data_IF_679742665916
#
_entry.id   IF_679742665916
#
_cell.length_a   1.000
_cell.length_b   1.000
_cell.length_c   1.000
_cell.angle_alpha   90.00
_cell.angle_beta   90.00
_cell.angle_gamma   90.00
#
_symmetry.space_group_name_H-M   'P 1'
#
loop_
_entity.id
_entity.type
_entity.pdbx_description
1 polymer ?
2 non-polymer ?
3 water ?
#
# COMPACT_ATOMS: atom_id res chain seq x y z
N UNK A 1 15.13 9.45 12.37
CA UNK A 1 13.83 9.02 12.97
C UNK A 1 13.49 7.60 12.49
N UNK A 2 13.36 6.66 13.44
CA UNK A 2 13.09 5.28 13.08
C UNK A 2 11.72 4.73 13.46
N UNK A 3 10.82 5.60 13.89
CA UNK A 3 9.48 5.17 14.26
C UNK A 3 8.73 4.93 12.97
N UNK A 4 7.83 3.95 13.00
CA UNK A 4 7.01 3.62 11.84
C UNK A 4 5.64 3.12 12.26
N UNK A 5 4.68 3.24 11.34
CA UNK A 5 3.32 2.75 11.55
C UNK A 5 3.19 1.76 10.40
N UNK A 6 2.56 0.62 10.64
CA UNK A 6 2.45 -0.33 9.56
C UNK A 6 1.15 -1.13 9.45
N UNK A 7 0.90 -1.59 8.23
CA UNK A 7 -0.24 -2.42 7.87
C UNK A 7 0.41 -3.53 7.03
N UNK A 8 0.25 -4.78 7.45
CA UNK A 8 0.88 -5.88 6.74
C UNK A 8 -0.03 -6.97 6.20
N UNK A 9 0.43 -7.61 5.12
CA UNK A 9 -0.33 -8.68 4.51
C UNK A 9 -1.74 -8.32 4.10
N UNK A 10 -1.99 -7.05 3.78
CA UNK A 10 -3.29 -6.59 3.34
C UNK A 10 -3.57 -7.30 2.03
N UNK A 11 -4.78 -7.83 1.88
CA UNK A 11 -5.10 -8.56 0.67
C UNK A 11 -6.44 -8.19 0.07
N UNK A 12 -6.38 -7.87 -1.22
CA UNK A 12 -7.55 -7.47 -1.99
C UNK A 12 -7.60 -8.28 -3.29
N UNK A 13 -8.81 -8.53 -3.78
CA UNK A 13 -9.00 -9.23 -5.03
C UNK A 13 -9.27 -8.13 -6.06
N UNK A 14 -8.38 -8.01 -7.04
CA UNK A 14 -8.53 -6.99 -8.06
C UNK A 14 -8.41 -7.54 -9.46
N UNK A 15 -8.46 -6.66 -10.45
CA UNK A 15 -8.38 -7.06 -11.85
C UNK A 15 -7.33 -6.28 -12.64
N UNK A 16 -6.34 -5.75 -11.94
CA UNK A 16 -5.28 -5.01 -12.59
C UNK A 16 -4.37 -5.99 -13.29
N UNK A 17 -3.68 -5.52 -14.32
CA UNK A 17 -2.78 -6.38 -15.07
C UNK A 17 -2.65 -5.97 -16.51
N UNK A 18 -1.44 -6.12 -17.05
CA UNK A 18 -1.16 -5.75 -18.43
C UNK A 18 -1.83 -6.66 -19.48
N UNK A 19 -2.07 -7.92 -19.11
CA UNK A 19 -2.67 -8.89 -20.03
C UNK A 19 -4.19 -8.94 -19.90
N UNK A 20 -4.89 -8.86 -21.03
CA UNK A 20 -6.35 -8.90 -21.06
C UNK A 20 -6.92 -10.02 -20.19
N UNK A 21 -6.42 -11.24 -20.37
CA UNK A 21 -6.91 -12.37 -19.59
C UNK A 21 -6.84 -12.07 -18.08
N UNK A 22 -5.75 -11.45 -17.65
CA UNK A 22 -5.57 -11.09 -16.25
C UNK A 22 -6.77 -10.28 -15.75
N UNK A 23 -6.99 -9.12 -16.36
CA UNK A 23 -8.09 -8.24 -15.97
C UNK A 23 -9.46 -8.90 -15.98
N UNK A 24 -9.61 -9.95 -16.79
CA UNK A 24 -10.87 -10.66 -16.91
C UNK A 24 -11.22 -11.55 -15.72
N UNK A 25 -10.25 -12.37 -15.33
CA UNK A 25 -10.43 -13.31 -14.23
C UNK A 25 -10.07 -12.71 -12.86
N UNK A 26 -9.00 -11.92 -12.81
CA UNK A 26 -8.58 -11.30 -11.57
C UNK A 26 -7.60 -12.11 -10.73
N UNK A 27 -7.29 -11.60 -9.54
CA UNK A 27 -6.38 -12.27 -8.62
C UNK A 27 -6.18 -11.49 -7.31
N UNK A 28 -5.63 -12.17 -6.31
CA UNK A 28 -5.36 -11.55 -5.03
C UNK A 28 -4.05 -10.75 -5.08
N UNK A 29 -4.12 -9.52 -4.57
CA UNK A 29 -2.99 -8.61 -4.49
C UNK A 29 -2.71 -8.40 -3.01
N UNK A 30 -1.49 -8.69 -2.58
CA UNK A 30 -1.08 -8.52 -1.18
C UNK A 30 -0.31 -7.21 -1.09
N UNK A 31 -0.59 -6.42 -0.05
CA UNK A 31 0.05 -5.12 0.12
C UNK A 31 0.56 -4.84 1.53
N UNK A 32 1.80 -4.37 1.62
CA UNK A 32 2.42 -4.02 2.89
C UNK A 32 2.65 -2.53 2.80
N UNK A 33 2.16 -1.79 3.78
CA UNK A 33 2.37 -0.35 3.80
C UNK A 33 3.06 0.06 5.10
N UNK A 34 4.18 0.76 4.97
CA UNK A 34 4.94 1.23 6.12
C UNK A 34 5.10 2.75 6.01
N UNK A 35 4.61 3.47 7.01
CA UNK A 35 4.68 4.93 7.03
C UNK A 35 5.67 5.46 8.06
N UNK A 36 6.48 6.46 7.69
CA UNK A 36 7.45 7.07 8.61
C UNK A 36 6.73 8.17 9.40
N UNK A 37 6.71 8.02 10.71
CA UNK A 37 6.01 8.97 11.56
C UNK A 37 6.68 9.01 12.91
N UNK A 38 6.82 10.21 13.47
CA UNK A 38 7.43 10.40 14.78
C UNK A 38 6.33 10.12 15.82
N UNK A 39 6.46 9.03 16.59
CA UNK A 39 5.42 8.65 17.57
C UNK A 39 5.62 8.96 19.06
N UNK A 40 6.55 9.86 19.39
CA UNK A 40 6.81 10.20 20.79
C UNK A 40 5.69 11.03 21.44
N UNK A 41 5.15 11.99 20.70
CA UNK A 41 4.07 12.81 21.23
C UNK A 41 2.88 11.89 21.53
N UNK A 42 2.43 11.15 20.52
CA UNK A 42 1.31 10.22 20.70
C UNK A 42 1.66 9.23 21.81
N UNK A 43 2.93 8.86 21.89
CA UNK A 43 3.37 7.95 22.93
C UNK A 43 3.37 8.66 24.27
N UNK A 44 3.61 9.97 24.21
CA UNK A 44 3.63 10.79 25.42
C UNK A 44 2.19 11.03 25.86
N UNK A 45 1.41 11.65 24.98
CA UNK A 45 0.00 11.96 25.26
C UNK A 45 -0.94 10.75 25.40
N UNK A 46 -0.95 9.88 24.40
CA UNK A 46 -1.82 8.69 24.37
C UNK A 46 -3.10 9.11 23.64
N UNK A 47 -3.01 10.22 22.92
CA UNK A 47 -4.14 10.78 22.18
C UNK A 47 -4.03 10.46 20.70
N UNK A 48 -4.97 9.66 20.20
CA UNK A 48 -5.01 9.24 18.79
C UNK A 48 -4.82 10.40 17.83
N UNK A 49 -5.23 11.59 18.26
CA UNK A 49 -5.12 12.79 17.45
C UNK A 49 -3.66 13.26 17.31
N UNK A 50 -2.73 12.52 17.91
CA UNK A 50 -1.32 12.86 17.83
C UNK A 50 -0.58 11.88 16.93
N UNK A 51 -1.33 10.99 16.30
CA UNK A 51 -0.74 9.99 15.42
C UNK A 51 -1.64 9.78 14.23
N UNK A 52 -1.26 8.86 13.35
CA UNK A 52 -2.05 8.59 12.15
C UNK A 52 -2.94 7.37 12.39
N UNK A 53 -4.19 7.52 12.03
CA UNK A 53 -5.24 6.51 12.14
C UNK A 53 -5.01 5.45 11.07
N UNK A 54 -4.70 4.20 11.45
CA UNK A 54 -4.49 3.20 10.40
C UNK A 54 -5.77 2.80 9.68
N UNK A 55 -6.88 2.78 10.39
CA UNK A 55 -8.13 2.42 9.73
C UNK A 55 -8.32 3.26 8.48
N UNK A 56 -8.02 4.54 8.63
CA UNK A 56 -8.14 5.48 7.54
C UNK A 56 -7.15 5.13 6.45
N UNK A 57 -5.95 4.73 6.86
CA UNK A 57 -4.92 4.35 5.91
C UNK A 57 -5.32 3.10 5.13
N UNK A 58 -5.99 2.16 5.81
CA UNK A 58 -6.42 0.90 5.17
C UNK A 58 -7.53 1.16 4.17
N UNK A 59 -8.46 2.04 4.54
CA UNK A 59 -9.56 2.37 3.65
C UNK A 59 -8.99 3.03 2.39
N UNK A 60 -7.97 3.86 2.56
CA UNK A 60 -7.34 4.53 1.43
C UNK A 60 -6.67 3.52 0.50
N UNK A 61 -6.03 2.51 1.08
CA UNK A 61 -5.36 1.49 0.28
C UNK A 61 -6.41 0.65 -0.42
N UNK A 62 -7.42 0.24 0.33
CA UNK A 62 -8.52 -0.56 -0.19
C UNK A 62 -9.22 0.10 -1.38
N UNK A 63 -9.51 1.39 -1.26
CA UNK A 63 -10.19 2.15 -2.32
C UNK A 63 -9.45 2.10 -3.65
N UNK A 64 -8.12 2.13 -3.59
CA UNK A 64 -7.30 2.07 -4.79
C UNK A 64 -7.11 0.62 -5.28
N UNK A 65 -6.95 -0.31 -4.35
CA UNK A 65 -6.73 -1.71 -4.69
C UNK A 65 -7.99 -2.37 -5.24
N UNK A 66 -9.15 -1.92 -4.78
CA UNK A 66 -10.41 -2.48 -5.26
C UNK A 66 -11.14 -1.56 -6.24
N UNK A 67 -10.40 -0.65 -6.87
CA UNK A 67 -11.02 0.26 -7.82
C UNK A 67 -10.80 -0.07 -9.29
N UNK A 68 -10.63 0.97 -10.10
CA UNK A 68 -10.41 0.82 -11.54
C UNK A 68 -9.18 -0.01 -11.87
N UNK A 69 -9.35 -1.02 -12.71
CA UNK A 69 -8.25 -1.88 -13.11
C UNK A 69 -7.21 -1.14 -13.95
N UNK A 70 -5.97 -1.12 -13.47
CA UNK A 70 -4.87 -0.48 -14.17
C UNK A 70 -3.92 -1.56 -14.65
N UNK A 71 -2.85 -1.17 -15.34
CA UNK A 71 -1.92 -2.15 -15.86
C UNK A 71 -0.85 -2.62 -14.89
N UNK A 72 -0.03 -1.67 -14.44
CA UNK A 72 1.09 -1.94 -13.56
C UNK A 72 0.86 -1.82 -12.06
N UNK A 73 1.63 -2.60 -11.31
CA UNK A 73 1.57 -2.58 -9.86
C UNK A 73 2.27 -1.28 -9.46
N UNK A 74 3.17 -0.82 -10.34
CA UNK A 74 3.94 0.41 -10.13
C UNK A 74 3.00 1.60 -10.07
N UNK A 75 1.92 1.51 -10.83
CA UNK A 75 0.92 2.56 -10.86
C UNK A 75 0.07 2.42 -9.62
N UNK A 76 -0.23 1.18 -9.24
CA UNK A 76 -1.04 0.92 -8.06
C UNK A 76 -0.37 1.42 -6.78
N UNK A 77 0.95 1.33 -6.72
CA UNK A 77 1.72 1.74 -5.55
C UNK A 77 2.01 3.24 -5.50
N UNK A 78 2.15 3.85 -6.67
CA UNK A 78 2.42 5.28 -6.76
C UNK A 78 1.18 6.06 -6.34
N UNK A 79 0.01 5.53 -6.68
CA UNK A 79 -1.23 6.19 -6.32
C UNK A 79 -1.49 6.07 -4.82
N UNK A 80 -1.04 4.95 -4.24
CA UNK A 80 -1.20 4.71 -2.80
C UNK A 80 -0.26 5.65 -2.06
N UNK A 81 1.01 5.61 -2.44
CA UNK A 81 2.02 6.46 -1.82
C UNK A 81 1.55 7.91 -1.88
N UNK A 82 1.30 8.38 -3.10
CA UNK A 82 0.86 9.76 -3.31
C UNK A 82 -0.45 10.13 -2.62
N UNK A 83 -1.30 9.16 -2.33
CA UNK A 83 -2.57 9.46 -1.66
C UNK A 83 -2.46 9.51 -0.12
N UNK A 84 -1.48 8.81 0.44
CA UNK A 84 -1.29 8.80 1.88
C UNK A 84 -0.46 10.00 2.27
N UNK A 85 0.46 10.38 1.39
CA UNK A 85 1.34 11.51 1.63
C UNK A 85 0.63 12.86 1.60
N UNK A 86 -0.48 12.91 0.87
CA UNK A 86 -1.27 14.12 0.72
C UNK A 86 -2.13 14.41 1.95
N UNK A 87 -2.95 13.44 2.32
CA UNK A 87 -3.85 13.58 3.45
C UNK A 87 -3.22 13.47 4.84
N UNK A 88 -1.91 13.24 4.91
CA UNK A 88 -1.25 13.12 6.21
C UNK A 88 0.12 13.79 6.19
N UNK A 89 0.28 14.78 7.07
CA UNK A 89 1.52 15.53 7.17
C UNK A 89 2.49 14.89 8.15
N UNK A 90 1.97 14.12 9.09
CA UNK A 90 2.84 13.47 10.06
C UNK A 90 3.62 12.32 9.40
N UNK A 91 3.17 11.89 8.22
CA UNK A 91 3.85 10.84 7.49
C UNK A 91 4.97 11.53 6.71
N UNK A 92 6.20 11.29 7.12
CA UNK A 92 7.35 11.90 6.46
C UNK A 92 7.75 11.13 5.20
N UNK A 93 7.34 9.87 5.12
CA UNK A 93 7.67 9.02 3.97
C UNK A 93 6.80 7.76 3.98
N UNK A 94 6.34 7.35 2.79
CA UNK A 94 5.49 6.16 2.62
C UNK A 94 6.14 5.07 1.75
N UNK A 95 6.17 3.85 2.30
CA UNK A 95 6.73 2.71 1.59
C UNK A 95 5.59 1.78 1.23
N UNK A 96 5.46 1.48 -0.05
CA UNK A 96 4.40 0.61 -0.51
C UNK A 96 4.97 -0.58 -1.27
N UNK A 97 4.65 -1.78 -0.79
CA UNK A 97 5.09 -3.03 -1.40
C UNK A 97 3.87 -3.81 -1.88
N UNK A 98 3.87 -4.18 -3.16
CA UNK A 98 2.75 -4.93 -3.69
C UNK A 98 3.28 -6.24 -4.22
N UNK A 99 2.55 -7.31 -3.95
CA UNK A 99 2.98 -8.63 -4.38
C UNK A 99 1.91 -9.41 -5.13
N UNK A 100 2.29 -9.99 -6.27
CA UNK A 100 1.40 -10.82 -7.08
C UNK A 100 1.89 -12.25 -6.80
N UNK A 101 1.32 -12.88 -5.78
CA UNK A 101 1.73 -14.24 -5.43
C UNK A 101 1.39 -15.28 -6.50
N UNK A 102 0.45 -14.95 -7.38
CA UNK A 102 0.05 -15.89 -8.42
C UNK A 102 -0.12 -15.28 -9.81
N UNK A 103 0.94 -14.69 -10.35
CA UNK A 103 0.86 -14.10 -11.69
C UNK A 103 0.80 -15.16 -12.78
N UNK A 104 0.49 -14.75 -14.02
CA UNK A 104 0.41 -15.67 -15.16
C UNK A 104 1.78 -16.23 -15.58
N UNK A 105 2.70 -16.36 -14.63
CA UNK A 105 4.04 -16.88 -14.92
C UNK A 105 4.17 -18.39 -14.66
N UNK A 106 4.43 -19.17 -15.73
CA UNK A 106 4.58 -20.63 -15.67
C UNK A 106 5.78 -21.08 -14.85
N UNK A 107 5.56 -21.31 -13.55
CA UNK A 107 6.64 -21.75 -12.68
C UNK A 107 6.27 -21.91 -11.22
N UNK A 108 7.29 -22.10 -10.38
CA UNK A 108 7.11 -22.27 -8.94
C UNK A 108 7.93 -21.24 -8.19
N UNK A 109 7.24 -20.29 -7.58
CA UNK A 109 7.86 -19.19 -6.82
C UNK A 109 6.85 -18.79 -5.76
N UNK A 110 7.29 -17.98 -4.81
CA UNK A 110 6.40 -17.55 -3.75
C UNK A 110 5.61 -16.29 -4.15
N UNK A 111 6.13 -15.54 -5.12
CA UNK A 111 5.46 -14.32 -5.56
C UNK A 111 6.37 -13.31 -6.24
N UNK A 112 5.78 -12.45 -7.06
CA UNK A 112 6.52 -11.42 -7.78
C UNK A 112 5.90 -10.07 -7.44
N UNK A 113 6.73 -9.04 -7.30
CA UNK A 113 6.17 -7.74 -6.99
C UNK A 113 7.13 -6.58 -7.10
N UNK A 114 6.72 -5.47 -6.50
CA UNK A 114 7.52 -4.26 -6.50
C UNK A 114 7.39 -3.60 -5.14
N UNK A 115 8.27 -2.64 -4.89
CA UNK A 115 8.26 -1.89 -3.64
C UNK A 115 8.76 -0.49 -3.93
N UNK A 116 7.97 0.51 -3.54
CA UNK A 116 8.38 1.89 -3.74
C UNK A 116 8.41 2.62 -2.40
N UNK A 117 9.40 3.50 -2.25
CA UNK A 117 9.56 4.32 -1.05
C UNK A 117 9.37 5.75 -1.57
N UNK A 118 8.47 6.51 -0.94
CA UNK A 118 8.21 7.88 -1.40
C UNK A 118 8.16 8.87 -0.24
N UNK A 119 9.05 9.86 -0.24
CA UNK A 119 9.03 10.85 0.83
C UNK A 119 7.88 11.83 0.62
N UNK A 120 7.39 12.41 1.72
CA UNK A 120 6.30 13.39 1.71
C UNK A 120 6.90 14.79 1.45
N UNK A 121 6.39 15.50 0.45
CA UNK A 121 6.92 16.83 0.16
C UNK A 121 5.99 17.93 0.67
X LIG B 1 4.68 -8.51 -16.99
X LIG B 1 3.85 -7.68 -16.09
X LIG B 1 2.48 -7.72 -15.95
X LIG B 1 2.08 -6.83 -15.05
X LIG B 1 3.20 -6.16 -14.55
X LIG B 1 3.43 -5.14 -13.60
X LIG B 1 2.38 -4.58 -12.92
X LIG B 1 4.73 -4.71 -13.37
X LIG B 1 5.79 -5.26 -14.06
X LIG B 1 7.10 -4.80 -13.82
X LIG B 1 5.59 -6.24 -14.96
X LIG B 1 4.34 -6.70 -15.23
#
# INVERSE_FOLDING_TARGET
MQDTIFLKGMRFYGYHGALSAENEIGQIFKVDVTLKVDLSEAGRTDNVIDTVHYGEVFEEVKSIMEGKAVNLLEHLAERIANRINSQYNRVMETKVRITKENPPIPGHYDGVGIEIVRENK
9MG C1 N2 C3 N4 C5 C6 O7 N8 C9 N10 N11 C12
#
